data_IF_911205646934
#
_entry.id   IF_911205646934
#
_cell.length_a   1.000
_cell.length_b   1.000
_cell.length_c   1.000
_cell.angle_alpha   90.00
_cell.angle_beta   90.00
_cell.angle_gamma   90.00
#
_symmetry.space_group_name_H-M   'P 1'
#
loop_
_entity.id
_entity.type
_entity.pdbx_description
1 polymer ?
2 polymer ?
3 non-polymer ?
4 non-polymer ?
5 water ?
#
# COMPACT_ATOMS: atom_id res chain seq x y z
N UNK A 1 16.07 -15.72 11.35
CA UNK A 1 14.61 -15.65 11.14
C UNK A 1 13.94 -16.85 11.75
N UNK A 2 12.88 -16.61 12.53
CA UNK A 2 12.14 -17.69 13.16
C UNK A 2 11.51 -18.64 12.14
N UNK A 3 11.45 -18.23 10.87
CA UNK A 3 10.90 -19.06 9.81
C UNK A 3 11.97 -19.74 9.00
N UNK A 4 13.25 -19.58 9.37
CA UNK A 4 14.35 -20.14 8.60
C UNK A 4 14.33 -21.66 8.53
N UNK A 5 13.78 -22.32 9.55
CA UNK A 5 13.75 -23.77 9.55
C UNK A 5 12.52 -24.36 8.83
N UNK A 6 11.58 -23.54 8.38
CA UNK A 6 10.38 -24.08 7.73
C UNK A 6 10.52 -24.04 6.21
N UNK A 7 10.03 -25.08 5.55
CA UNK A 7 10.04 -25.15 4.10
C UNK A 7 9.29 -23.99 3.46
N UNK A 8 9.82 -23.50 2.33
CA UNK A 8 9.16 -22.45 1.57
C UNK A 8 7.72 -22.81 1.27
N UNK A 9 7.49 -24.03 0.79
CA UNK A 9 6.14 -24.43 0.40
C UNK A 9 5.20 -24.49 1.61
N UNK A 10 5.73 -24.87 2.77
CA UNK A 10 4.94 -24.92 3.99
C UNK A 10 4.57 -23.51 4.47
N UNK A 11 5.50 -22.56 4.32
CA UNK A 11 5.21 -21.15 4.62
C UNK A 11 4.11 -20.62 3.72
N UNK A 12 4.14 -20.95 2.44
CA UNK A 12 3.09 -20.48 1.56
C UNK A 12 1.76 -21.13 1.94
N UNK A 13 1.77 -22.45 2.15
CA UNK A 13 0.57 -23.13 2.59
C UNK A 13 0.00 -22.53 3.86
N UNK A 14 0.86 -22.22 4.85
CA UNK A 14 0.36 -21.65 6.10
C UNK A 14 -0.08 -20.21 5.94
N UNK A 15 0.52 -19.46 5.00
CA UNK A 15 0.04 -18.11 4.75
C UNK A 15 -1.40 -18.14 4.23
N UNK A 16 -1.73 -19.13 3.38
CA UNK A 16 -3.10 -19.26 2.87
C UNK A 16 -4.08 -19.69 3.97
N UNK A 17 -3.63 -20.54 4.88
CA UNK A 17 -4.45 -20.89 6.04
C UNK A 17 -4.69 -19.66 6.92
N UNK A 18 -3.64 -18.89 7.18
CA UNK A 18 -3.79 -17.67 7.99
C UNK A 18 -4.75 -16.69 7.34
N UNK A 19 -4.67 -16.51 6.02
CA UNK A 19 -5.65 -15.69 5.31
C UNK A 19 -7.07 -16.18 5.57
N UNK A 20 -7.30 -17.48 5.46
CA UNK A 20 -8.64 -18.01 5.66
C UNK A 20 -9.11 -17.76 7.08
N UNK A 21 -8.18 -17.75 8.04
CA UNK A 21 -8.53 -17.49 9.44
C UNK A 21 -8.46 -16.01 9.81
N UNK A 22 -8.19 -15.14 8.85
CA UNK A 22 -8.00 -13.71 9.10
C UNK A 22 -6.95 -13.45 10.19
N UNK A 23 -5.90 -14.25 10.17
CA UNK A 23 -4.77 -14.05 11.06
C UNK A 23 -3.64 -13.38 10.28
N UNK A 24 -3.78 -12.06 10.08
CA UNK A 24 -2.89 -11.42 9.10
C UNK A 24 -1.49 -11.20 9.62
N UNK A 25 -1.30 -11.06 10.94
CA UNK A 25 0.05 -10.99 11.49
C UNK A 25 0.80 -12.28 11.21
N UNK A 26 0.16 -13.42 11.48
CA UNK A 26 0.74 -14.72 11.12
C UNK A 26 1.02 -14.81 9.62
N UNK A 27 0.03 -14.42 8.81
CA UNK A 27 0.18 -14.45 7.37
C UNK A 27 1.38 -13.65 6.91
N UNK A 28 1.58 -12.47 7.49
CA UNK A 28 2.73 -11.64 7.15
C UNK A 28 4.06 -12.27 7.59
N UNK A 29 4.12 -12.84 8.80
CA UNK A 29 5.34 -13.50 9.23
C UNK A 29 5.68 -14.70 8.33
N UNK A 30 4.66 -15.46 7.92
CA UNK A 30 4.88 -16.58 7.01
C UNK A 30 5.43 -16.11 5.66
N UNK A 31 4.83 -15.05 5.11
CA UNK A 31 5.28 -14.56 3.81
C UNK A 31 6.67 -13.90 3.89
N UNK A 32 6.98 -13.19 4.99
CA UNK A 32 8.35 -12.71 5.19
C UNK A 32 9.34 -13.88 5.17
N UNK A 33 9.01 -14.97 5.88
CA UNK A 33 9.86 -16.15 5.85
C UNK A 33 10.04 -16.66 4.44
N UNK A 34 8.96 -16.65 3.66
CA UNK A 34 9.01 -17.15 2.29
C UNK A 34 9.92 -16.28 1.44
N UNK A 35 9.76 -14.96 1.55
CA UNK A 35 10.63 -14.04 0.81
C UNK A 35 12.08 -14.29 1.18
N UNK A 36 12.38 -14.44 2.47
CA UNK A 36 13.77 -14.59 2.91
C UNK A 36 14.40 -15.91 2.46
N UNK A 37 13.62 -16.84 1.89
CA UNK A 37 14.24 -18.00 1.24
C UNK A 37 15.08 -17.59 0.03
N UNK A 38 14.86 -16.39 -0.51
CA UNK A 38 15.71 -15.86 -1.56
C UNK A 38 15.24 -16.13 -2.97
N UNK A 39 14.21 -16.93 -3.15
CA UNK A 39 13.64 -17.16 -4.49
C UNK A 39 12.61 -16.10 -4.83
N UNK A 40 12.47 -15.83 -6.12
CA UNK A 40 11.45 -14.87 -6.56
C UNK A 40 10.07 -15.41 -6.20
N UNK A 41 9.09 -14.50 -6.18
CA UNK A 41 7.72 -14.86 -5.86
C UNK A 41 6.90 -14.93 -7.14
N UNK A 42 6.02 -15.93 -7.22
CA UNK A 42 5.02 -16.01 -8.25
C UNK A 42 3.94 -14.94 -8.09
N UNK A 44 0.67 -15.28 -7.58
CA UNK A 44 -0.19 -15.59 -6.44
C UNK A 44 0.55 -15.31 -5.13
N UNK A 45 1.85 -15.63 -5.08
CA UNK A 45 2.63 -15.39 -3.87
C UNK A 45 2.81 -13.89 -3.59
N UNK A 46 3.00 -13.07 -4.64
CA UNK A 46 3.05 -11.63 -4.42
C UNK A 46 1.76 -11.13 -3.82
N UNK A 47 0.61 -11.66 -4.27
CA UNK A 47 -0.65 -11.21 -3.71
C UNK A 47 -0.76 -11.57 -2.24
N UNK A 48 -0.26 -12.76 -1.86
CA UNK A 48 -0.32 -13.13 -0.44
C UNK A 48 0.50 -12.17 0.40
N UNK A 49 1.69 -11.81 -0.10
CA UNK A 49 2.57 -10.89 0.59
C UNK A 49 1.91 -9.53 0.79
N UNK A 50 1.35 -8.98 -0.30
CA UNK A 50 0.77 -7.64 -0.24
C UNK A 50 -0.47 -7.60 0.64
N UNK A 51 -1.31 -8.64 0.56
CA UNK A 51 -2.54 -8.66 1.35
C UNK A 51 -2.22 -8.73 2.84
N UNK A 52 -1.23 -9.55 3.20
CA UNK A 52 -0.90 -9.74 4.60
C UNK A 52 -0.51 -8.41 5.24
N UNK A 53 0.49 -7.76 4.68
CA UNK A 53 0.96 -6.51 5.26
C UNK A 53 -0.04 -5.37 5.12
N UNK A 54 -0.78 -5.32 4.00
CA UNK A 54 -1.83 -4.31 3.85
C UNK A 54 -2.78 -4.37 5.06
N UNK A 55 -3.17 -5.58 5.48
CA UNK A 55 -4.11 -5.71 6.56
C UNK A 55 -3.47 -5.40 7.91
N UNK A 56 -2.23 -5.84 8.13
CA UNK A 56 -1.54 -5.50 9.37
C UNK A 56 -1.41 -3.97 9.51
N UNK A 57 -0.83 -3.33 8.49
CA UNK A 57 -0.60 -1.90 8.58
C UNK A 57 -1.92 -1.14 8.53
N UNK A 58 -2.93 -1.69 7.86
CA UNK A 58 -4.23 -1.05 7.82
C UNK A 58 -4.88 -0.92 9.19
N UNK A 59 -4.80 -1.96 10.01
CA UNK A 59 -5.27 -1.85 11.39
C UNK A 59 -4.45 -0.90 12.24
N UNK A 60 -3.13 -0.91 12.07
CA UNK A 60 -2.28 0.04 12.79
C UNK A 60 -2.63 1.48 12.41
N UNK A 61 -2.84 1.75 11.11
CA UNK A 61 -3.12 3.11 10.67
C UNK A 61 -4.46 3.60 11.22
N UNK A 62 -5.47 2.73 11.20
CA UNK A 62 -6.77 3.09 11.73
C UNK A 62 -6.70 3.40 13.21
N UNK A 63 -5.94 2.61 13.98
CA UNK A 63 -5.75 2.90 15.40
C UNK A 63 -5.02 4.21 15.61
N UNK A 64 -3.98 4.45 14.81
CA UNK A 64 -3.22 5.69 14.92
C UNK A 64 -4.12 6.89 14.69
N UNK A 65 -5.03 6.80 13.73
CA UNK A 65 -5.93 7.92 13.45
C UNK A 65 -6.90 8.16 14.60
N UNK A 66 -7.44 7.09 15.19
CA UNK A 66 -8.27 7.25 16.39
C UNK A 66 -7.50 8.00 17.46
N UNK A 67 -6.27 7.53 17.77
CA UNK A 67 -5.48 8.13 18.85
C UNK A 67 -5.06 9.55 18.53
N UNK A 68 -4.68 9.80 17.27
CA UNK A 68 -4.25 11.14 16.88
C UNK A 68 -5.40 12.14 16.96
N UNK A 69 -6.63 11.70 16.69
CA UNK A 69 -7.78 12.59 16.83
C UNK A 69 -8.05 12.90 18.29
N UNK A 70 -7.91 11.90 19.17
CA UNK A 70 -8.02 12.16 20.61
C UNK A 70 -6.93 13.12 21.06
N UNK A 71 -5.72 12.91 20.57
CA UNK A 71 -4.61 13.76 20.97
C UNK A 71 -4.88 15.20 20.56
N UNK A 72 -5.36 15.40 19.34
CA UNK A 72 -5.59 16.75 18.84
C UNK A 72 -6.69 17.44 19.62
N UNK A 73 -7.76 16.70 19.94
CA UNK A 73 -8.83 17.24 20.78
C UNK A 73 -8.32 17.63 22.15
N UNK A 74 -7.34 16.88 22.69
CA UNK A 74 -6.79 17.19 24.01
C UNK A 74 -5.94 18.46 23.99
N UNK A 75 -5.54 18.94 22.81
CA UNK A 75 -4.75 20.16 22.70
C UNK A 75 -5.59 21.34 22.21
N UNK A 76 -6.91 21.20 22.19
CA UNK A 76 -7.78 22.32 21.83
C UNK A 76 -7.91 23.28 23.02
N UNK A 77 -8.43 24.48 22.76
CA UNK A 77 -8.67 25.46 23.81
C UNK A 77 -9.80 24.97 24.71
N UNK A 78 -9.51 24.86 26.01
CA UNK A 78 -10.52 24.50 26.98
C UNK A 78 -10.50 23.04 27.43
N UNK A 79 -9.56 22.24 26.93
CA UNK A 79 -9.48 20.84 27.31
C UNK A 79 -8.69 20.70 28.59
N UNK A 80 -9.20 19.88 29.50
CA UNK A 80 -8.51 19.65 30.77
C UNK A 80 -7.26 18.82 30.53
N UNK A 81 -6.13 19.25 31.11
CA UNK A 81 -4.88 18.49 30.98
C UNK A 81 -5.08 17.07 31.49
N UNK A 82 -4.67 16.09 30.68
CA UNK A 82 -4.84 14.69 31.07
C UNK A 82 -3.51 13.96 31.21
N UNK A 83 -2.39 14.66 31.03
CA UNK A 83 -1.09 14.06 31.19
C UNK A 83 -0.58 13.51 29.87
N UNK A 84 0.53 12.76 29.92
CA UNK A 84 1.25 12.35 28.71
C UNK A 84 0.75 11.07 28.07
N UNK A 85 -0.29 10.46 28.64
CA UNK A 85 -0.65 9.10 28.24
C UNK A 85 -1.13 9.02 26.80
N UNK A 86 -1.95 9.98 26.37
CA UNK A 86 -2.47 9.91 25.00
C UNK A 86 -1.32 9.99 24.00
N UNK A 87 -0.41 10.96 24.21
CA UNK A 87 0.77 11.07 23.36
C UNK A 87 1.61 9.80 23.41
N UNK A 88 1.87 9.28 24.62
CA UNK A 88 2.67 8.06 24.75
C UNK A 88 2.07 6.92 23.95
N UNK A 89 0.75 6.69 24.09
CA UNK A 89 0.16 5.53 23.44
C UNK A 89 0.07 5.74 21.93
N UNK A 90 -0.20 6.98 21.48
CA UNK A 90 -0.12 7.27 20.05
C UNK A 90 1.27 6.99 19.51
N UNK A 91 2.31 7.44 20.24
CA UNK A 91 3.69 7.15 19.88
C UNK A 91 3.98 5.65 19.85
N UNK A 92 3.42 4.88 20.79
CA UNK A 92 3.65 3.44 20.81
C UNK A 92 3.11 2.79 19.53
N UNK A 93 1.87 3.12 19.16
CA UNK A 93 1.26 2.59 17.95
C UNK A 93 2.04 3.05 16.73
N UNK A 94 2.40 4.32 16.70
CA UNK A 94 3.15 4.89 15.57
C UNK A 94 4.46 4.14 15.36
N UNK A 95 5.18 3.90 16.46
CA UNK A 95 6.46 3.23 16.36
C UNK A 95 6.30 1.81 15.84
N UNK A 96 5.26 1.10 16.30
CA UNK A 96 4.98 -0.24 15.80
C UNK A 96 4.64 -0.21 14.31
N UNK A 97 3.82 0.77 13.90
CA UNK A 97 3.51 0.96 12.49
C UNK A 97 4.76 1.21 11.66
N UNK A 98 5.63 2.10 12.13
CA UNK A 98 6.84 2.39 11.36
C UNK A 98 7.72 1.16 11.24
N UNK A 99 7.77 0.34 12.29
CA UNK A 99 8.53 -0.88 12.21
C UNK A 99 8.04 -1.83 11.11
N UNK A 100 6.71 -1.95 10.98
CA UNK A 100 6.16 -2.77 9.91
C UNK A 100 6.52 -2.18 8.56
N UNK A 101 6.36 -0.87 8.40
CA UNK A 101 6.72 -0.25 7.12
C UNK A 101 8.19 -0.50 6.79
N UNK A 102 9.07 -0.38 7.79
CA UNK A 102 10.48 -0.60 7.56
C UNK A 102 10.76 -2.04 7.17
N UNK A 103 10.04 -2.98 7.78
CA UNK A 103 10.24 -4.40 7.46
C UNK A 103 9.87 -4.67 6.00
N UNK A 104 8.71 -4.16 5.55
CA UNK A 104 8.28 -4.37 4.16
C UNK A 104 9.26 -3.74 3.20
N UNK A 105 9.65 -2.49 3.47
CA UNK A 105 10.61 -1.80 2.64
C UNK A 105 11.93 -2.56 2.58
N UNK A 106 12.32 -3.17 3.70
CA UNK A 106 13.54 -3.97 3.70
C UNK A 106 13.44 -5.22 2.84
N UNK A 107 12.25 -5.86 2.82
CA UNK A 107 12.07 -7.02 1.95
C UNK A 107 12.14 -6.60 0.48
N UNK A 108 11.49 -5.48 0.14
CA UNK A 108 11.54 -4.98 -1.23
C UNK A 108 12.96 -4.64 -1.63
N UNK A 109 13.75 -4.08 -0.71
CA UNK A 109 15.10 -3.67 -1.04
C UNK A 109 16.09 -4.82 -0.97
N UNK A 110 15.75 -5.91 -0.26
CA UNK A 110 16.64 -7.07 -0.05
C UNK A 110 15.86 -8.38 -0.19
N UNK A 111 15.55 -8.81 -1.42
CA UNK A 111 16.08 -8.27 -2.67
C UNK A 111 15.05 -8.36 -3.79
N UNK A 112 13.77 -8.20 -3.41
CA UNK A 112 12.67 -8.43 -4.34
C UNK A 112 12.75 -7.50 -5.55
N UNK A 113 12.95 -6.21 -5.35
CA UNK A 113 12.89 -5.29 -6.49
C UNK A 113 14.03 -5.57 -7.47
N UNK A 114 15.25 -5.72 -6.98
CA UNK A 114 16.37 -5.82 -7.90
C UNK A 114 16.32 -7.10 -8.72
N UNK A 115 15.62 -8.15 -8.25
CA UNK A 115 15.47 -9.33 -9.07
C UNK A 115 14.21 -9.32 -9.94
N UNK A 116 13.34 -8.32 -9.83
CA UNK A 116 12.06 -8.31 -10.56
C UNK A 116 12.28 -7.69 -11.94
N UNK A 117 12.21 -8.52 -12.99
CA UNK A 117 12.41 -8.06 -14.36
C UNK A 117 11.14 -7.94 -15.18
N UNK A 118 10.16 -8.80 -14.95
CA UNK A 118 8.89 -8.66 -15.67
C UNK A 118 8.11 -7.46 -15.12
N UNK A 119 7.38 -6.78 -16.03
CA UNK A 119 6.59 -5.61 -15.66
C UNK A 119 5.64 -5.89 -14.51
N UNK A 120 4.96 -7.05 -14.53
CA UNK A 120 3.95 -7.33 -13.50
C UNK A 120 4.57 -7.45 -12.11
N UNK A 121 5.79 -7.95 -12.01
CA UNK A 121 6.40 -8.03 -10.69
C UNK A 121 7.06 -6.71 -10.33
N UNK A 122 7.77 -6.09 -11.29
CA UNK A 122 8.47 -4.86 -10.98
C UNK A 122 7.51 -3.74 -10.60
N UNK A 123 6.43 -3.57 -11.37
CA UNK A 123 5.44 -2.55 -11.04
C UNK A 123 4.77 -2.83 -9.71
N UNK A 124 4.43 -4.10 -9.47
CA UNK A 124 3.80 -4.50 -8.21
C UNK A 124 4.65 -4.11 -7.01
N UNK A 125 5.96 -4.42 -7.07
CA UNK A 125 6.82 -4.15 -5.92
C UNK A 125 7.08 -2.66 -5.77
N UNK A 126 7.20 -1.93 -6.88
CA UNK A 126 7.40 -0.48 -6.78
C UNK A 126 6.15 0.22 -6.26
N UNK A 127 4.95 -0.26 -6.62
CA UNK A 127 3.73 0.22 -5.98
C UNK A 127 3.81 0.01 -4.46
N UNK A 128 4.19 -1.20 -4.03
CA UNK A 128 4.31 -1.48 -2.60
C UNK A 128 5.28 -0.50 -1.94
N UNK A 129 6.44 -0.28 -2.58
CA UNK A 129 7.41 0.65 -2.00
C UNK A 129 6.80 2.04 -1.85
N UNK A 130 6.09 2.51 -2.89
CA UNK A 130 5.37 3.77 -2.77
C UNK A 130 4.36 3.77 -1.64
N UNK A 131 3.58 2.70 -1.53
CA UNK A 131 2.55 2.58 -0.49
C UNK A 131 3.16 2.68 0.90
N UNK A 132 4.25 1.93 1.16
CA UNK A 132 4.77 1.92 2.54
C UNK A 132 5.54 3.19 2.86
N UNK A 133 6.14 3.87 1.88
CA UNK A 133 6.67 5.20 2.16
C UNK A 133 5.53 6.20 2.39
N UNK A 134 4.41 6.01 1.70
CA UNK A 134 3.23 6.85 1.96
C UNK A 134 2.74 6.69 3.39
N UNK A 135 2.68 5.45 3.89
CA UNK A 135 2.21 5.24 5.27
C UNK A 135 3.18 5.85 6.28
N UNK A 136 4.47 5.76 6.02
CA UNK A 136 5.42 6.52 6.83
C UNK A 136 5.17 8.02 6.73
N UNK A 137 4.83 8.51 5.54
CA UNK A 137 4.61 9.96 5.39
C UNK A 137 3.37 10.41 6.14
N UNK A 138 2.35 9.55 6.25
CA UNK A 138 1.14 9.92 6.98
C UNK A 138 1.42 10.29 8.42
N UNK A 139 2.44 9.70 9.05
CA UNK A 139 2.75 9.98 10.45
C UNK A 139 4.01 10.81 10.62
N UNK A 140 4.66 11.23 9.54
CA UNK A 140 5.94 11.92 9.64
C UNK A 140 5.72 13.37 10.05
N UNK A 141 6.67 13.90 10.85
CA UNK A 141 6.58 15.30 11.28
C UNK A 141 7.93 16.00 11.44
N UNK A 142 9.07 15.37 11.14
CA UNK A 142 10.37 15.92 11.43
C UNK A 142 11.20 16.30 10.22
N UNK A 143 12.52 16.34 10.41
CA UNK A 143 13.47 16.80 9.42
C UNK A 143 13.38 16.04 8.09
N UNK A 144 12.92 14.79 8.12
CA UNK A 144 13.01 13.95 6.93
C UNK A 144 11.64 13.69 6.31
N UNK A 145 10.61 14.43 6.72
CA UNK A 145 9.29 14.25 6.12
C UNK A 145 9.34 14.49 4.62
N UNK A 146 10.10 15.50 4.16
CA UNK A 146 10.10 15.80 2.74
C UNK A 146 10.78 14.69 1.96
N UNK A 147 11.85 14.11 2.53
CA UNK A 147 12.53 13.02 1.85
C UNK A 147 11.63 11.78 1.84
N UNK A 148 10.85 11.56 2.90
CA UNK A 148 9.95 10.42 2.92
C UNK A 148 8.91 10.55 1.82
N UNK A 149 8.32 11.74 1.71
CA UNK A 149 7.36 12.03 0.65
C UNK A 149 7.99 11.82 -0.72
N UNK A 150 9.21 12.33 -0.90
CA UNK A 150 9.82 12.22 -2.22
C UNK A 150 10.18 10.76 -2.55
N UNK A 151 10.48 9.94 -1.53
CA UNK A 151 10.71 8.52 -1.77
C UNK A 151 9.44 7.82 -2.24
N UNK A 152 8.30 8.15 -1.62
CA UNK A 152 7.03 7.62 -2.10
C UNK A 152 6.80 8.03 -3.55
N UNK A 153 6.96 9.32 -3.85
CA UNK A 153 6.74 9.83 -5.20
C UNK A 153 7.63 9.12 -6.19
N UNK A 154 8.91 8.99 -5.86
CA UNK A 154 9.88 8.42 -6.79
C UNK A 154 9.54 6.98 -7.12
N UNK A 155 9.14 6.20 -6.12
CA UNK A 155 8.79 4.81 -6.37
C UNK A 155 7.52 4.70 -7.20
N UNK A 156 6.48 5.50 -6.86
CA UNK A 156 5.25 5.49 -7.65
C UNK A 156 5.52 5.91 -9.09
N UNK A 157 6.39 6.91 -9.28
CA UNK A 157 6.65 7.41 -10.62
C UNK A 157 7.36 6.38 -11.49
N UNK A 158 8.36 5.68 -10.93
CA UNK A 158 9.01 4.62 -11.69
C UNK A 158 8.01 3.52 -12.06
N UNK A 159 7.11 3.19 -11.14
CA UNK A 159 6.10 2.18 -11.43
C UNK A 159 5.13 2.69 -12.50
N UNK A 160 4.75 3.96 -12.43
CA UNK A 160 3.89 4.54 -13.46
C UNK A 160 4.54 4.47 -14.83
N UNK A 161 5.83 4.84 -14.91
CA UNK A 161 6.53 4.86 -16.18
C UNK A 161 6.57 3.47 -16.83
N UNK A 162 6.89 2.44 -16.04
CA UNK A 162 6.94 1.06 -16.55
C UNK A 162 5.53 0.61 -16.94
N UNK A 163 4.54 0.90 -16.11
CA UNK A 163 3.20 0.40 -16.35
C UNK A 163 2.64 0.99 -17.65
N UNK A 164 2.93 2.27 -17.90
CA UNK A 164 2.47 2.92 -19.12
C UNK A 164 3.13 2.33 -20.36
N UNK A 165 4.40 1.96 -20.26
CA UNK A 165 5.09 1.41 -21.42
C UNK A 165 4.75 -0.07 -21.63
N UNK A 166 4.49 -0.82 -20.56
CA UNK A 166 4.52 -2.27 -20.68
C UNK A 166 3.19 -2.97 -20.39
N UNK A 167 2.18 -2.27 -19.92
CA UNK A 167 0.94 -2.92 -19.55
C UNK A 167 -0.22 -2.20 -20.24
N UNK A 168 -1.28 -2.92 -20.55
CA UNK A 168 -2.47 -2.27 -21.10
C UNK A 168 -3.17 -1.44 -20.04
N UNK A 169 -4.03 -0.50 -20.46
CA UNK A 169 -4.59 0.46 -19.51
C UNK A 169 -5.53 -0.15 -18.52
N UNK A 170 -6.03 -1.36 -18.81
CA UNK A 170 -6.97 -2.05 -17.94
C UNK A 170 -6.30 -3.02 -16.99
N UNK A 171 -4.99 -3.15 -17.05
CA UNK A 171 -4.29 -4.09 -16.16
C UNK A 171 -4.60 -3.76 -14.71
N UNK A 172 -5.02 -4.74 -13.88
CA UNK A 172 -5.40 -4.40 -12.51
C UNK A 172 -4.30 -3.77 -11.69
N UNK A 173 -3.03 -4.20 -11.88
CA UNK A 173 -1.92 -3.59 -11.15
C UNK A 173 -1.74 -2.14 -11.58
N UNK A 174 -1.73 -1.89 -12.89
CA UNK A 174 -1.66 -0.51 -13.37
C UNK A 174 -2.78 0.35 -12.78
N UNK A 175 -4.00 -0.18 -12.73
CA UNK A 175 -5.12 0.60 -12.21
C UNK A 175 -4.99 0.85 -10.71
N UNK A 176 -4.58 -0.17 -9.95
CA UNK A 176 -4.41 0.01 -8.52
C UNK A 176 -3.27 0.94 -8.18
N UNK A 177 -2.19 0.89 -8.96
CA UNK A 177 -1.10 1.86 -8.83
C UNK A 177 -1.61 3.28 -9.03
N UNK A 178 -2.36 3.50 -10.11
CA UNK A 178 -2.84 4.85 -10.40
C UNK A 178 -3.80 5.34 -9.32
N UNK A 179 -4.69 4.47 -8.86
CA UNK A 179 -5.57 4.80 -7.74
C UNK A 179 -4.77 5.32 -6.54
N UNK A 180 -3.70 4.61 -6.14
CA UNK A 180 -2.97 4.98 -4.93
C UNK A 180 -2.09 6.21 -5.15
N UNK A 181 -1.46 6.34 -6.33
CA UNK A 181 -0.64 7.53 -6.61
C UNK A 181 -1.53 8.77 -6.62
N UNK A 182 -2.77 8.62 -7.10
CA UNK A 182 -3.75 9.70 -7.05
C UNK A 182 -4.07 10.08 -5.61
N UNK A 183 -4.27 9.09 -4.74
CA UNK A 183 -4.48 9.37 -3.31
C UNK A 183 -3.26 10.06 -2.71
N UNK A 184 -2.07 9.61 -3.08
CA UNK A 184 -0.85 10.26 -2.65
C UNK A 184 -0.86 11.74 -3.03
N UNK A 185 -1.18 12.03 -4.30
CA UNK A 185 -1.26 13.42 -4.74
C UNK A 185 -2.26 14.20 -3.90
N UNK A 186 -3.43 13.59 -3.67
CA UNK A 186 -4.51 14.33 -3.03
C UNK A 186 -4.18 14.69 -1.58
N UNK A 187 -3.70 13.74 -0.79
CA UNK A 187 -3.64 13.99 0.65
C UNK A 187 -2.23 13.96 1.24
N UNK A 188 -1.21 13.58 0.47
CA UNK A 188 0.17 13.65 0.93
C UNK A 188 0.92 14.82 0.27
N UNK A 189 0.78 14.98 -1.04
CA UNK A 189 1.54 15.99 -1.79
C UNK A 189 0.79 17.30 -1.97
N UNK A 190 -0.39 17.44 -1.37
CA UNK A 190 -1.14 18.70 -1.48
C UNK A 190 -1.38 19.09 -2.95
N UNK A 191 -1.69 18.11 -3.79
CA UNK A 191 -1.89 18.34 -5.23
C UNK A 191 -3.22 17.72 -5.65
N UNK A 192 -4.34 18.25 -5.16
CA UNK A 192 -5.64 17.66 -5.51
C UNK A 192 -5.94 17.72 -7.00
N UNK A 193 -5.47 18.74 -7.70
CA UNK A 193 -5.72 18.77 -9.14
C UNK A 193 -5.01 17.64 -9.85
N UNK A 194 -3.78 17.34 -9.46
CA UNK A 194 -3.07 16.21 -10.04
C UNK A 194 -3.79 14.90 -9.72
N UNK A 195 -4.28 14.77 -8.48
CA UNK A 195 -5.02 13.57 -8.09
C UNK A 195 -6.24 13.36 -8.97
N UNK A 196 -6.96 14.44 -9.26
CA UNK A 196 -8.18 14.33 -10.06
C UNK A 196 -7.85 14.06 -11.52
N UNK A 197 -6.87 14.77 -12.06
CA UNK A 197 -6.42 14.52 -13.42
C UNK A 197 -5.99 13.08 -13.62
N UNK A 198 -5.19 12.55 -12.69
CA UNK A 198 -4.70 11.18 -12.87
C UNK A 198 -5.83 10.17 -12.78
N UNK A 199 -6.76 10.35 -11.83
CA UNK A 199 -7.85 9.39 -11.70
C UNK A 199 -8.74 9.40 -12.93
N UNK A 200 -9.03 10.59 -13.47
CA UNK A 200 -9.91 10.67 -14.63
C UNK A 200 -9.28 10.06 -15.87
N UNK A 201 -8.04 10.45 -16.16
CA UNK A 201 -7.32 9.94 -17.32
C UNK A 201 -7.17 8.43 -17.26
N UNK A 202 -6.78 7.90 -16.09
CA UNK A 202 -6.71 6.45 -15.90
C UNK A 202 -8.06 5.78 -16.17
N UNK A 203 -9.14 6.31 -15.60
CA UNK A 203 -10.46 5.71 -15.80
C UNK A 203 -10.86 5.74 -17.28
N UNK A 204 -10.65 6.89 -17.94
CA UNK A 204 -11.08 7.03 -19.34
C UNK A 204 -10.27 6.13 -20.27
N UNK A 205 -8.98 6.01 -20.02
CA UNK A 205 -8.17 5.13 -20.86
C UNK A 205 -8.49 3.66 -20.61
N UNK A 206 -8.86 3.27 -19.39
CA UNK A 206 -9.28 1.91 -19.18
C UNK A 206 -10.61 1.64 -19.88
N UNK A 207 -11.56 2.58 -19.75
CA UNK A 207 -12.86 2.46 -20.41
C UNK A 207 -12.68 2.07 -21.87
N UNK A 208 -11.80 2.77 -22.57
CA UNK A 208 -11.64 2.59 -24.00
C UNK A 208 -10.94 1.30 -24.37
N UNK A 209 -10.37 0.56 -23.40
CA UNK A 209 -9.68 -0.69 -23.64
C UNK A 209 -10.50 -1.91 -23.21
N UNK A 210 -11.67 -1.68 -22.60
CA UNK A 210 -12.47 -2.78 -22.09
C UNK A 210 -12.93 -3.70 -23.21
N UNK A 211 -13.13 -3.16 -24.42
CA UNK A 211 -13.64 -3.97 -25.52
C UNK A 211 -12.68 -5.10 -25.88
N UNK A 212 -11.42 -5.03 -25.47
CA UNK A 212 -10.48 -6.08 -25.79
C UNK A 212 -10.55 -7.28 -24.85
N UNK A 213 -11.30 -7.19 -23.75
CA UNK A 213 -11.20 -8.12 -22.64
C UNK A 213 -12.23 -9.24 -22.69
N UNK A 214 -11.87 -10.37 -22.11
CA UNK A 214 -12.82 -11.42 -21.74
C UNK A 214 -13.78 -10.93 -20.65
N UNK A 215 -14.87 -11.67 -20.46
CA UNK A 215 -15.80 -11.38 -19.37
C UNK A 215 -15.09 -11.32 -18.01
N UNK A 216 -14.24 -12.29 -17.71
CA UNK A 216 -13.60 -12.30 -16.40
C UNK A 216 -12.65 -11.11 -16.23
N UNK A 217 -11.86 -10.82 -17.28
CA UNK A 217 -10.96 -9.66 -17.22
C UNK A 217 -11.75 -8.36 -17.13
N UNK A 218 -12.88 -8.28 -17.84
CA UNK A 218 -13.77 -7.13 -17.75
C UNK A 218 -14.20 -6.88 -16.32
N UNK A 219 -14.63 -7.94 -15.62
CA UNK A 219 -15.05 -7.80 -14.23
C UNK A 219 -13.88 -7.33 -13.36
N UNK A 220 -12.68 -7.92 -13.55
CA UNK A 220 -11.53 -7.53 -12.75
C UNK A 220 -11.22 -6.05 -12.93
N UNK A 221 -11.24 -5.56 -14.17
CA UNK A 221 -10.86 -4.18 -14.42
C UNK A 221 -11.94 -3.20 -13.95
N UNK A 222 -13.21 -3.49 -14.27
CA UNK A 222 -14.27 -2.56 -13.89
C UNK A 222 -14.35 -2.42 -12.37
N UNK A 223 -13.99 -3.45 -11.64
CA UNK A 223 -14.05 -3.35 -10.17
C UNK A 223 -13.13 -2.24 -9.68
N UNK A 224 -11.91 -2.17 -10.22
CA UNK A 224 -10.99 -1.13 -9.76
C UNK A 224 -11.31 0.21 -10.37
N UNK A 225 -11.82 0.23 -11.61
CA UNK A 225 -12.28 1.48 -12.19
C UNK A 225 -13.34 2.14 -11.33
N UNK A 226 -14.23 1.34 -10.73
CA UNK A 226 -15.26 1.91 -9.87
C UNK A 226 -14.65 2.60 -8.65
N UNK A 227 -13.51 2.12 -8.14
CA UNK A 227 -12.85 2.80 -7.06
C UNK A 227 -12.28 4.15 -7.51
N UNK A 228 -11.74 4.21 -8.75
CA UNK A 228 -11.33 5.50 -9.31
C UNK A 228 -12.53 6.45 -9.39
N UNK A 229 -13.68 5.94 -9.82
CA UNK A 229 -14.89 6.76 -9.89
C UNK A 229 -15.34 7.21 -8.51
N UNK A 230 -15.31 6.32 -7.52
CA UNK A 230 -15.67 6.68 -6.16
C UNK A 230 -14.88 7.91 -5.70
N UNK A 231 -13.56 7.89 -5.92
CA UNK A 231 -12.73 9.01 -5.49
C UNK A 231 -13.06 10.28 -6.27
N UNK A 232 -13.24 10.18 -7.58
CA UNK A 232 -13.61 11.35 -8.36
C UNK A 232 -14.91 11.95 -7.84
N UNK A 233 -15.89 11.10 -7.49
CA UNK A 233 -17.16 11.62 -6.97
C UNK A 233 -16.97 12.29 -5.61
N UNK A 234 -16.07 11.74 -4.77
CA UNK A 234 -15.80 12.34 -3.48
C UNK A 234 -15.07 13.68 -3.62
N UNK A 235 -14.18 13.80 -4.58
CA UNK A 235 -13.27 14.92 -4.68
C UNK A 235 -13.77 16.06 -5.54
N UNK A 236 -14.87 15.88 -6.25
CA UNK A 236 -15.37 16.92 -7.14
C UNK A 236 -16.83 17.28 -6.79
N UNK B 6 -17.55 9.28 2.69
CA UNK B 6 -16.81 8.03 2.49
C UNK B 6 -15.29 8.27 2.65
N UNK B 7 -14.60 7.27 3.20
CA UNK B 7 -13.14 7.24 3.21
C UNK B 7 -12.65 6.92 1.80
N UNK B 8 -11.86 7.83 1.21
CA UNK B 8 -11.36 7.64 -0.16
C UNK B 8 -10.78 6.24 -0.32
N UNK B 9 -10.72 5.75 -1.55
CA UNK B 9 -10.32 4.40 -1.83
C UNK B 9 -8.86 4.27 -2.20
N UNK B 11 -5.91 0.75 -2.64
CA UNK B 11 -5.85 -0.70 -2.83
C UNK B 11 -4.51 -1.24 -2.44
#
# INVERSE_FOLDING_TARGET
GAMGSMERASLIQKAKLAEQAERYEDMAAFMKGAVEKGEELSXEERNLLSVAYKNVVGGQRAAWRVLSSIEQKSNEEGSEEKGPEVREYREKVETELQGVCDTVLGLLDSHLIKEAGDAESRVFYLKMKGDYYRYLAEVATGDDKKRIIDSARSAYQEAMDISKKEMPPTNPIRLGLALNFSVFHYEIANSPEEAISLAKTTFDEAMADLHTLSEDSYKDSTLIMQLLRDNLTLWTADNAGEEGGEAPQEPQS
IQDLWQWRKXL
#
